data_IF_078258647752
#
_entry.id   IF_078258647752
#
_cell.length_a   1.000
_cell.length_b   1.000
_cell.length_c   1.000
_cell.angle_alpha   90.00
_cell.angle_beta   90.00
_cell.angle_gamma   90.00
#
_symmetry.space_group_name_H-M   'P 1'
#
loop_
_entity.id
_entity.type
_entity.pdbx_description
1 polymer ?
#
# COMPACT_ATOMS: atom_id res chain seq x y z
N UNK A 1 7.60 -10.79 -6.08
CA UNK A 1 7.79 -12.00 -7.10
C UNK A 1 7.02 -12.89 -6.05
N UNK A 2 5.66 -13.67 -6.43
CA UNK A 2 4.69 -14.98 -6.13
C UNK A 2 5.90 -15.76 -4.62
N UNK A 3 5.39 -15.45 -3.48
CA UNK A 3 5.87 -16.38 -2.28
C UNK A 3 5.20 -17.03 -1.37
N UNK A 4 3.64 -16.96 -1.31
CA UNK A 4 2.38 -17.35 -1.16
C UNK A 4 0.75 -17.47 -1.93
N UNK A 5 0.91 -18.57 -2.00
CA UNK A 5 -0.10 -19.49 -3.30
C UNK A 5 -1.78 -19.22 -2.78
N UNK A 6 -2.18 -18.15 -2.89
CA UNK A 6 -3.22 -18.17 -2.63
C UNK A 6 -3.86 -17.77 -4.39
N UNK A 7 -4.97 -18.12 -4.26
CA UNK A 7 -5.93 -17.94 -5.47
C UNK A 7 -5.55 -16.55 -6.15
N UNK A 8 -4.90 -15.82 -7.49
CA UNK A 8 -4.35 -14.67 -7.64
C UNK A 8 -6.15 -14.19 -8.07
N UNK A 9 -6.41 -13.47 -7.24
CA UNK A 9 -8.20 -12.83 -7.62
C UNK A 9 -7.65 -11.49 -8.15
N UNK A 10 -7.75 -10.92 -9.56
CA UNK A 10 -7.88 -10.40 -9.98
C UNK A 10 -8.40 -9.33 -9.52
N UNK A 11 -8.65 -8.35 -8.47
CA UNK A 11 -9.55 -7.62 -8.24
C UNK A 11 -8.53 -6.33 -7.66
N UNK A 12 -7.36 -6.30 -7.31
CA UNK A 12 -6.45 -5.54 -7.03
C UNK A 12 -5.58 -4.22 -7.91
N UNK A 13 -6.26 -3.99 -9.41
CA UNK A 13 -5.25 -4.17 -10.64
C UNK A 13 -5.56 -1.91 -10.29
N UNK A 14 -4.59 -1.71 -8.98
CA UNK A 14 -3.93 -0.30 -9.12
C UNK A 14 -2.59 -0.77 -9.80
N UNK A 15 -2.52 -0.21 -11.25
CA UNK A 15 -1.06 -0.09 -12.06
C UNK A 15 -0.45 0.36 -11.16
N UNK A 16 0.52 0.03 -10.39
CA UNK A 16 1.44 1.37 -9.34
C UNK A 16 2.85 0.26 -9.93
N UNK A 17 3.95 1.59 -10.37
CA UNK A 17 5.20 1.08 -10.18
C UNK A 17 5.93 0.02 -9.84
N UNK A 18 6.53 -1.11 -10.27
CA UNK A 18 6.92 -2.46 -9.78
C UNK A 18 7.79 -2.05 -7.94
N UNK A 19 8.01 -0.63 -8.01
CA UNK A 19 8.83 -0.12 -7.04
C UNK A 19 7.64 0.41 -5.97
N UNK A 20 6.61 1.12 -5.85
CA UNK A 20 5.73 1.61 -5.17
C UNK A 20 4.78 0.07 -4.58
N UNK A 21 4.75 -1.44 -5.60
CA UNK A 21 4.14 -2.64 -5.07
C UNK A 21 4.93 -2.88 -3.66
N UNK A 22 6.26 -2.89 -4.22
CA UNK A 22 7.04 -3.68 -3.35
C UNK A 22 7.22 -2.91 -1.83
N UNK A 23 7.20 -1.21 -1.81
CA UNK A 23 6.79 -0.34 -0.92
C UNK A 23 5.51 -0.38 -0.11
N UNK A 24 4.28 -0.57 -1.17
CA UNK A 24 3.42 -0.97 0.12
C UNK A 24 3.49 -2.54 0.93
N UNK A 25 4.32 -3.28 0.28
CA UNK A 25 4.07 -4.91 0.65
C UNK A 25 5.34 -4.95 1.97
N UNK A 26 6.31 -4.17 1.86
CA UNK A 26 7.40 -3.65 2.83
C UNK A 26 6.55 -2.97 4.27
N UNK A 27 5.62 -2.18 4.08
CA UNK A 27 5.01 -1.26 4.93
C UNK A 27 5.54 -0.24 4.88
N UNK A 28 6.42 0.46 3.71
CA UNK A 28 6.68 1.91 3.85
C UNK A 28 5.66 2.87 3.93
N UNK A 29 4.76 2.19 3.32
CA UNK A 29 3.38 3.08 3.21
C UNK A 29 2.20 2.57 3.34
N UNK A 30 0.73 2.83 3.65
CA UNK A 30 -0.27 2.25 3.72
C UNK A 30 -1.65 3.43 3.28
N UNK A 31 -2.59 3.12 3.18
CA UNK A 31 -4.09 4.03 2.75
C UNK A 31 -4.77 3.96 4.18
N UNK A 32 -5.47 5.24 4.21
CA UNK A 32 -6.51 5.46 4.86
C UNK A 32 -8.19 5.07 4.30
N UNK A 33 -9.04 4.82 5.35
CA UNK A 33 -10.36 4.41 4.66
C UNK A 33 -11.10 5.15 3.60
N UNK A 34 -10.68 6.38 3.34
CA UNK A 34 -10.83 7.78 2.12
C UNK A 34 -9.87 7.11 1.17
N UNK A 35 -9.34 6.23 1.25
CA UNK A 35 -8.15 5.83 0.06
C UNK A 35 -6.96 6.90 0.12
N UNK A 36 -6.71 7.53 0.85
CA UNK A 36 -5.47 8.52 1.09
C UNK A 36 -4.52 7.60 1.44
N UNK A 37 -2.91 8.34 0.85
CA UNK A 37 -1.94 7.60 1.05
C UNK A 37 -1.41 8.50 2.35
N UNK A 38 -0.83 7.03 3.06
CA UNK A 38 -0.12 7.28 4.59
C UNK A 38 1.27 6.79 4.26
N UNK A 39 2.38 7.76 4.00
CA UNK A 39 4.03 6.88 4.37
C UNK A 39 4.39 7.48 5.67
N UNK A 40 4.88 6.42 6.30
CA UNK A 40 5.49 5.93 7.28
C UNK A 40 6.93 7.18 7.53
N UNK A 41 6.97 7.56 8.59
CA UNK A 41 7.51 9.10 9.23
C UNK A 41 8.92 8.76 8.82
N UNK A 42 9.69 7.47 9.25
CA UNK A 42 10.59 7.33 9.08
C UNK A 42 11.29 7.37 7.89
N UNK A 43 10.54 7.45 6.39
CA UNK A 43 11.09 7.28 5.23
C UNK A 43 10.22 8.28 4.41
N UNK A 44 9.28 9.30 5.14
CA UNK A 44 8.51 10.53 4.77
C UNK A 44 9.30 11.95 4.55
N UNK A 45 10.35 12.22 4.79
CA UNK A 45 11.52 13.25 4.55
C UNK A 45 12.59 12.83 3.37
N UNK A 46 12.96 12.27 2.98
CA UNK A 46 14.00 11.80 2.10
C UNK A 46 13.51 10.56 1.44
N UNK A 47 12.65 10.49 0.92
CA UNK A 47 12.11 9.27 0.14
C UNK A 47 11.58 9.73 -1.37
N UNK A 48 11.26 9.15 -2.12
CA UNK A 48 10.48 9.56 -3.76
C UNK A 48 8.92 9.21 -2.87
N UNK A 49 8.65 8.49 -2.21
CA UNK A 49 7.33 8.26 -1.24
C UNK A 49 6.73 9.66 -0.65
N UNK A 50 7.91 10.25 -0.28
CA UNK A 50 7.25 11.47 0.49
C UNK A 50 6.35 12.48 -0.83
N UNK A 51 6.69 12.28 -1.71
CA UNK A 51 5.74 12.91 -3.37
C UNK A 51 4.23 12.26 -3.07
N UNK A 52 3.83 11.03 -2.69
CA UNK A 52 2.51 10.69 -2.82
C UNK A 52 1.82 10.43 -1.53
N UNK A 53 2.73 11.04 -0.30
CA UNK A 53 2.25 11.29 1.06
C UNK A 53 1.11 12.32 0.95
N UNK A 54 -0.20 11.96 1.54
CA UNK A 54 -1.70 12.87 1.57
C UNK A 54 -2.52 12.40 -0.08
N UNK A 55 -1.69 12.00 -0.69
CA UNK A 55 -2.86 11.92 -2.16
C UNK A 55 -3.47 10.64 -1.89
N UNK A 56 -4.66 10.77 -2.50
CA UNK A 56 -5.56 9.85 -2.99
C UNK A 56 -5.14 9.22 -4.07
N UNK A 57 -5.55 7.57 -4.10
CA UNK A 57 -5.48 6.85 -5.00
C UNK A 57 -6.72 6.98 -6.00
N UNK A 58 -6.19 6.80 -7.57
CA UNK A 58 -7.65 6.86 -8.31
C UNK A 58 -7.82 5.95 -8.24
N UNK A 59 -9.65 5.44 -8.01
CA UNK A 59 -10.48 4.50 -8.18
C UNK A 59 -11.11 4.19 -9.17
N UNK A 60 -11.72 2.78 -9.25
CA UNK A 60 -12.04 2.45 -10.62
C UNK A 60 -13.48 3.10 -10.55
N UNK A 61 -14.19 3.76 -11.68
CA UNK A 61 -15.65 3.89 -11.54
C UNK A 61 -17.04 2.80 -11.18
N UNK A 62 -16.44 1.56 -11.30
CA UNK A 62 -16.31 0.54 -10.74
C UNK A 62 -16.43 0.25 -9.13
N UNK A 63 -16.98 0.98 -8.43
CA UNK A 63 -17.18 0.49 -7.35
C UNK A 63 -16.81 -0.77 -6.48
N UNK A 64 -17.60 -1.56 -6.95
CA UNK A 64 -17.19 -3.15 -6.79
C UNK A 64 -15.56 -3.76 -6.77
N UNK A 65 -15.10 -2.98 -7.61
CA UNK A 65 -13.62 -2.72 -8.05
C UNK A 65 -12.44 -1.83 -6.96
N UNK A 66 -13.32 -1.45 -6.04
CA UNK A 66 -12.82 -0.69 -4.89
C UNK A 66 -11.54 -1.34 -3.98
N UNK A 67 -10.38 -1.04 -4.06
CA UNK A 67 -9.65 -1.91 -2.74
C UNK A 67 -10.08 -2.07 -1.43
N UNK A 68 -10.55 -3.51 -0.99
CA UNK A 68 -11.24 -3.88 0.15
C UNK A 68 -10.84 -2.78 1.09
N UNK A 69 -11.65 -1.93 2.19
CA UNK A 69 -11.52 -1.35 3.48
C UNK A 69 -11.15 -2.01 4.42
N UNK A 70 -11.63 -3.46 4.46
CA UNK A 70 -11.02 -4.39 5.51
C UNK A 70 -9.90 -4.88 5.06
N UNK A 71 -9.40 -5.14 3.90
CA UNK A 71 -8.03 -5.71 3.21
C UNK A 71 -6.78 -4.25 4.07
N UNK A 72 -7.50 -3.32 3.71
CA UNK A 72 -6.24 -1.84 3.87
C UNK A 72 -6.55 -2.01 5.19
N UNK A 73 -7.18 -1.70 6.28
CA UNK A 73 -7.22 -2.50 7.75
C UNK A 73 -6.44 -2.86 8.23
N UNK A 74 -6.08 -3.96 7.81
CA UNK A 74 -5.39 -5.35 7.86
C UNK A 74 -3.94 -4.79 7.61
N UNK A 75 -3.72 -4.62 7.06
CA UNK A 75 -2.31 -3.66 6.49
C UNK A 75 -2.16 -2.75 7.23
N UNK A 76 -2.74 -2.14 7.42
CA UNK A 76 -2.19 -0.81 8.51
C UNK A 76 -1.93 -1.38 9.70
N UNK A 77 -2.56 -2.67 10.42
CA UNK A 77 -2.42 -3.05 11.85
C UNK A 77 -1.05 -4.01 11.36
N UNK A 78 -0.74 -4.78 10.47
CA UNK A 78 0.28 -5.81 10.29
C UNK A 78 1.10 -5.99 9.60
N UNK A 79 1.31 -4.78 8.75
CA UNK A 79 2.64 -4.97 7.50
C UNK A 79 2.79 -3.19 7.65
N UNK A 80 2.16 -2.26 7.77
CA UNK A 80 2.78 -1.01 8.07
C UNK A 80 3.84 -0.51 9.01
N UNK A 81 4.97 -0.20 8.67
CA UNK A 81 5.99 -0.07 9.36
C UNK A 81 7.02 -1.27 9.76
N UNK A 82 6.34 -2.51 8.96
CA UNK A 82 7.16 -3.74 8.72
C UNK A 82 8.76 -3.48 8.73
N UNK A 83 8.96 -2.69 7.52
CA UNK A 83 10.55 -2.42 7.21
C UNK A 83 11.48 -2.21 8.46
N UNK A 84 10.43 -1.07 9.19
CA UNK A 84 11.41 -0.32 10.57
C UNK A 84 12.00 -1.80 11.70
N UNK A 85 11.62 -2.95 11.34
CA UNK A 85 11.59 -4.20 11.95
C UNK A 85 12.80 -5.30 11.27
N UNK A 86 12.70 -5.08 10.30
CA UNK A 86 13.85 -6.09 9.62
C UNK A 86 15.14 -5.18 9.76
N UNK A 87 16.04 -5.23 10.84
CA UNK A 87 17.12 -4.97 10.80
C UNK A 87 18.32 -5.42 9.99
N UNK A 88 18.38 -4.72 9.27
CA UNK A 88 19.97 -4.70 7.93
C UNK A 88 20.77 -5.43 8.98
#
# INVERSE_FOLDING_TARGET
PEQYGGPAHPRNGIPMSQDIHWAFDKGFFTLKENYEIIVHEEVRHDSALATINGKKIMLPEDTRAHPSLHSIGWHRENVYGLFTRMSI
#
